data_IF_268812087091
#
_entry.id   IF_268812087091
#
_cell.length_a   1.000
_cell.length_b   1.000
_cell.length_c   1.000
_cell.angle_alpha   90.00
_cell.angle_beta   90.00
_cell.angle_gamma   90.00
#
_symmetry.space_group_name_H-M   'P 1'
#
loop_
_entity.id
_entity.type
_entity.pdbx_description
1 polymer ?
#
# COMPACT_ATOMS: atom_id res chain seq x y z
N UNK A 1 -24.63 -7.14 -21.62
CA UNK A 1 -24.28 -7.71 -20.69
C UNK A 1 -23.07 -7.09 -19.63
N UNK A 2 -23.10 -7.08 -18.50
CA UNK A 2 -21.98 -6.36 -17.63
C UNK A 2 -20.70 -7.40 -17.86
N UNK A 3 -19.83 -7.34 -18.28
CA UNK A 3 -18.47 -7.82 -17.83
C UNK A 3 -18.05 -7.23 -16.50
N UNK A 4 -18.46 -8.35 -15.77
CA UNK A 4 -17.86 -8.31 -14.20
C UNK A 4 -15.96 -8.65 -14.39
N UNK A 5 -15.50 -7.04 -14.65
CA UNK A 5 -13.80 -7.15 -15.03
C UNK A 5 -13.72 -7.66 -13.48
N UNK A 6 -13.01 -9.27 -13.28
CA UNK A 6 -11.93 -9.06 -12.00
C UNK A 6 -10.74 -8.22 -11.31
N UNK A 7 -11.14 -8.00 -10.70
CA UNK A 7 -9.60 -7.26 -9.90
C UNK A 7 -8.28 -8.13 -10.41
N UNK A 8 -8.16 -9.11 -10.04
CA UNK A 8 -7.65 -10.02 -10.48
C UNK A 8 -6.70 -9.72 -12.12
N UNK A 9 -7.84 -9.49 -12.91
CA UNK A 9 -7.36 -8.86 -14.41
C UNK A 9 -6.38 -7.89 -14.29
N UNK A 10 -7.37 -7.25 -13.69
CA UNK A 10 -6.35 -5.53 -13.94
C UNK A 10 -5.33 -5.74 -13.20
N UNK A 11 -5.06 -5.99 -12.30
CA UNK A 11 -3.72 -6.51 -11.18
C UNK A 11 -2.42 -6.88 -11.84
N UNK A 12 -2.73 -8.24 -12.76
CA UNK A 12 -1.98 -9.30 -13.79
C UNK A 12 -1.82 -8.16 -15.21
N UNK A 13 -2.69 -7.73 -15.67
CA UNK A 13 -1.97 -6.65 -16.67
C UNK A 13 -1.07 -5.23 -16.17
N UNK A 14 -1.07 -4.88 -14.97
CA UNK A 14 -0.43 -3.54 -14.84
C UNK A 14 0.66 -4.23 -14.49
N UNK A 15 0.92 -5.25 -14.19
CA UNK A 15 2.29 -6.14 -13.64
C UNK A 15 2.93 -6.66 -14.84
N UNK A 16 2.05 -7.15 -15.70
CA UNK A 16 3.13 -7.54 -17.10
C UNK A 16 3.61 -6.14 -17.57
N UNK A 17 1.98 -4.64 -17.68
CA UNK A 17 2.99 -3.94 -18.28
C UNK A 17 4.51 -3.19 -17.87
N UNK A 18 4.48 -3.40 -16.12
CA UNK A 18 5.54 -3.21 -15.26
C UNK A 18 6.95 -4.26 -15.29
N UNK A 19 6.77 -5.42 -16.23
CA UNK A 19 7.70 -6.68 -16.60
C UNK A 19 8.23 -6.78 -14.94
N UNK A 20 7.06 -7.15 -13.72
CA UNK A 20 6.89 -7.80 -13.00
C UNK A 20 6.64 -8.85 -12.93
N UNK A 21 7.79 -9.74 -12.54
CA UNK A 21 7.09 -11.59 -13.01
C UNK A 21 6.49 -11.88 -11.27
N UNK A 22 5.25 -11.81 -11.25
CA UNK A 22 5.04 -12.17 -10.29
C UNK A 22 4.73 -14.09 -10.14
N UNK A 23 5.70 -14.43 -9.54
CA UNK A 23 6.08 -16.38 -8.98
C UNK A 23 4.76 -16.49 -7.86
N UNK A 24 4.31 -17.12 -8.73
CA UNK A 24 2.84 -17.88 -7.85
C UNK A 24 3.18 -18.55 -6.95
N UNK A 25 3.76 -18.44 -5.32
CA UNK A 25 4.55 -18.78 -4.45
C UNK A 25 2.81 -19.42 -3.48
N UNK A 26 2.79 -20.99 -4.32
CA UNK A 26 1.46 -21.78 -4.00
C UNK A 26 2.40 -22.43 -2.42
N UNK A 27 1.52 -22.74 -1.20
CA UNK A 27 1.86 -23.60 -0.43
C UNK A 27 2.97 -24.28 0.14
N UNK A 28 3.50 -24.64 1.92
CA UNK A 28 2.83 -24.66 2.64
C UNK A 28 3.28 -24.14 3.71
N UNK A 29 2.50 -23.64 5.18
CA UNK A 29 3.18 -22.86 6.33
C UNK A 29 2.83 -24.09 7.32
N UNK A 30 3.63 -25.01 7.85
CA UNK A 30 3.25 -25.79 8.78
C UNK A 30 3.73 -24.89 10.25
N UNK A 31 2.25 -25.22 11.08
CA UNK A 31 2.03 -24.61 12.23
C UNK A 31 3.19 -24.42 13.30
N UNK A 32 2.85 -23.41 13.88
CA UNK A 32 4.21 -22.85 15.27
C UNK A 32 4.34 -23.93 16.21
N UNK A 33 5.82 -23.89 17.16
CA UNK A 33 5.24 -23.66 18.40
C UNK A 33 6.18 -21.90 19.24
N UNK A 34 5.51 -21.27 19.72
CA UNK A 34 5.79 -20.31 20.68
C UNK A 34 6.78 -19.68 20.43
N UNK A 35 7.11 -18.43 20.67
CA UNK A 35 8.46 -17.56 21.63
C UNK A 35 7.53 -16.44 22.36
N UNK A 36 7.17 -16.94 23.48
CA UNK A 36 7.25 -15.85 24.51
C UNK A 36 7.14 -14.55 24.18
N UNK A 37 5.72 -13.84 24.78
CA UNK A 37 6.08 -12.52 24.85
C UNK A 37 7.02 -12.23 26.22
N UNK A 38 7.02 -10.92 26.08
CA UNK A 38 8.59 -10.61 27.21
C UNK A 38 7.80 -9.04 26.84
N UNK A 39 6.40 -8.46 27.46
CA UNK A 39 6.07 -7.31 27.96
C UNK A 39 7.48 -6.81 28.46
N UNK A 40 8.17 -5.60 27.78
CA UNK A 40 9.23 -4.80 28.27
C UNK A 40 8.66 -3.55 28.01
N UNK A 41 8.24 -3.07 29.43
CA UNK A 41 8.34 -1.50 29.40
C UNK A 41 9.35 -0.55 28.49
N UNK A 42 8.78 1.14 28.63
CA UNK A 42 9.14 2.13 27.54
C UNK A 42 10.39 2.45 27.20
N UNK A 43 10.47 3.48 26.56
CA UNK A 43 11.15 4.19 26.21
C UNK A 43 12.50 4.23 25.24
N UNK A 44 12.07 3.34 24.11
CA UNK A 44 13.22 4.33 22.87
C UNK A 44 12.85 3.33 21.90
N UNK A 45 12.41 4.21 20.75
CA UNK A 45 12.05 3.95 19.52
C UNK A 45 13.44 3.01 18.43
N UNK A 46 13.04 1.77 19.11
CA UNK A 46 13.67 0.95 17.64
C UNK A 46 13.41 1.13 16.58
N UNK A 47 14.14 1.30 15.89
CA UNK A 47 13.64 1.73 14.19
C UNK A 47 13.02 0.09 14.04
N UNK A 48 12.11 0.31 13.74
CA UNK A 48 11.46 -0.62 13.31
C UNK A 48 11.87 -1.61 11.78
N UNK A 49 13.16 -2.62 11.59
CA UNK A 49 13.63 -3.19 10.25
C UNK A 49 12.40 -2.79 9.47
N UNK A 50 12.55 -2.15 8.47
CA UNK A 50 11.23 -2.52 7.42
C UNK A 50 11.97 -2.60 6.34
N UNK A 51 11.44 -3.96 6.02
CA UNK A 51 11.77 -5.15 4.54
C UNK A 51 12.05 -4.25 3.74
N UNK A 52 12.73 -4.86 2.70
CA UNK A 52 12.93 -4.29 1.18
C UNK A 52 11.59 -3.92 0.41
N UNK A 53 11.00 -5.39 0.45
CA UNK A 53 9.47 -4.87 -0.27
C UNK A 53 8.67 -4.19 0.01
N UNK A 54 8.50 -4.39 1.71
CA UNK A 54 7.62 -2.71 2.15
C UNK A 54 7.88 -1.23 2.12
N UNK A 55 9.75 -1.26 1.85
CA UNK A 55 10.04 0.59 2.08
C UNK A 55 9.72 0.44 -0.28
N UNK A 56 10.17 -0.61 -1.47
CA UNK A 56 9.14 -0.57 -2.06
C UNK A 56 7.48 0.04 -2.14
N UNK A 57 7.38 -0.62 -1.83
CA UNK A 57 5.27 -0.60 -1.67
C UNK A 57 5.05 0.80 -1.40
N UNK A 58 6.27 1.14 0.02
CA UNK A 58 5.75 2.25 0.40
C UNK A 58 6.03 3.51 -0.90
N UNK A 59 7.31 3.58 -1.85
CA UNK A 59 7.12 4.90 -2.54
C UNK A 59 6.66 4.68 -4.21
N UNK A 60 5.93 3.40 -4.09
CA UNK A 60 4.84 2.92 -4.82
C UNK A 60 3.58 3.83 -5.00
N UNK A 61 3.18 3.56 -3.42
CA UNK A 61 2.28 4.23 -3.53
C UNK A 61 2.24 5.43 -2.47
N UNK A 62 3.26 5.81 -2.42
CA UNK A 62 3.86 7.90 -2.47
C UNK A 62 3.69 8.20 -3.48
N UNK A 63 4.27 8.11 -4.79
CA UNK A 63 3.93 7.99 -6.53
C UNK A 63 2.03 7.82 -6.44
N UNK A 64 1.45 6.89 -6.26
CA UNK A 64 0.42 6.81 -6.71
C UNK A 64 -0.44 7.74 -6.28
N UNK A 65 -0.49 8.26 -4.61
CA UNK A 65 -1.37 9.14 -3.98
C UNK A 65 -0.40 10.65 -4.88
N UNK A 66 0.69 10.84 -5.36
CA UNK A 66 1.03 11.70 -6.41
C UNK A 66 0.74 12.34 -7.37
N UNK A 67 0.33 10.90 -7.95
CA UNK A 67 -0.24 10.88 -9.59
C UNK A 67 -1.94 11.64 -9.48
N UNK A 68 -2.62 11.28 -8.06
CA UNK A 68 -3.97 11.07 -8.05
C UNK A 68 -3.85 12.88 -7.34
N UNK A 69 -3.07 13.14 -6.78
CA UNK A 69 -2.64 14.38 -7.01
C UNK A 69 -3.36 15.64 -7.81
N UNK A 70 -1.66 15.22 -8.58
CA UNK A 70 -2.04 15.93 -10.27
C UNK A 70 -3.32 16.23 -10.83
N UNK A 71 -3.53 14.49 -10.65
CA UNK A 71 -4.84 14.18 -11.87
C UNK A 71 -5.97 15.35 -10.50
N UNK A 72 -6.04 15.33 -9.89
CA UNK A 72 -7.14 16.11 -8.96
C UNK A 72 -6.95 17.82 -9.71
N UNK A 73 -5.49 18.12 -9.59
CA UNK A 73 -5.47 19.72 -10.01
C UNK A 73 -5.70 20.27 -11.48
N UNK A 74 -5.77 18.91 -12.31
CA UNK A 74 -5.56 19.18 -13.74
C UNK A 74 -7.21 18.55 -14.09
N UNK A 75 -7.75 18.20 -13.26
CA UNK A 75 -9.56 18.13 -13.62
C UNK A 75 -10.46 18.95 -12.90
N UNK A 76 -10.99 19.19 -14.32
CA UNK A 76 -11.86 20.37 -14.29
C UNK A 76 -13.38 19.39 -14.17
N UNK A 77 -14.00 18.62 -14.24
CA UNK A 77 -15.06 17.81 -14.30
C UNK A 77 -15.30 17.25 -13.27
N UNK A 78 -16.79 17.52 -12.04
CA UNK A 78 -17.01 17.07 -10.44
C UNK A 78 -16.85 15.85 -10.09
N UNK A 79 -17.53 15.28 -11.36
CA UNK A 79 -17.69 13.79 -10.95
C UNK A 79 -15.85 12.99 -10.79
N UNK A 80 -15.41 13.21 -11.88
CA UNK A 80 -14.01 13.07 -11.83
C UNK A 80 -13.09 13.75 -10.60
N UNK A 81 -13.18 14.70 -10.26
CA UNK A 81 -12.62 15.38 -8.71
C UNK A 81 -13.34 15.10 -7.52
N UNK A 82 -14.67 14.57 -7.70
CA UNK A 82 -15.29 13.90 -6.56
C UNK A 82 -14.67 12.13 -6.13
N UNK A 83 -14.67 11.31 -7.67
CA UNK A 83 -14.33 9.69 -7.77
C UNK A 83 -12.40 10.07 -7.56
N UNK A 84 -11.71 10.60 -7.66
CA UNK A 84 -10.33 11.12 -7.28
C UNK A 84 -10.28 11.25 -5.59
N UNK A 85 -10.91 12.18 -4.81
CA UNK A 85 -10.99 12.26 -3.62
C UNK A 85 -11.73 10.71 -3.02
N UNK A 86 -12.60 9.93 -3.51
CA UNK A 86 -12.68 9.01 -2.80
C UNK A 86 -11.67 7.91 -2.99
N UNK A 87 -11.05 8.31 -4.09
CA UNK A 87 -9.89 7.12 -4.32
C UNK A 87 -8.65 7.28 -3.13
N UNK A 88 -8.69 8.44 -3.20
CA UNK A 88 -7.82 8.71 -2.02
C UNK A 88 -7.67 8.29 -0.53
N UNK A 89 -9.31 8.99 -0.32
CA UNK A 89 -9.41 8.72 1.06
C UNK A 89 -9.51 6.64 0.70
N UNK A 90 -9.97 6.45 0.39
CA UNK A 90 -10.01 4.74 0.47
C UNK A 90 -8.47 4.14 0.48
N UNK A 91 -7.50 4.87 -0.53
CA UNK A 91 -5.88 4.25 -0.53
C UNK A 91 -6.03 5.02 1.09
N UNK A 92 -6.03 5.95 1.87
CA UNK A 92 -5.48 6.38 2.79
C UNK A 92 -5.50 5.20 3.95
N UNK A 93 -6.82 4.69 3.83
CA UNK A 93 -7.77 3.64 4.81
C UNK A 93 -6.67 2.28 4.72
N UNK A 94 -5.89 1.92 3.61
CA UNK A 94 -5.66 0.69 3.06
C UNK A 94 -4.06 0.91 4.14
N UNK A 95 -3.81 2.10 3.22
CA UNK A 95 -1.90 2.29 3.85
C UNK A 95 -2.28 2.44 5.45
N UNK A 96 -3.14 3.14 6.21
CA UNK A 96 -3.35 2.78 7.59
C UNK A 96 -3.91 1.08 8.18
N UNK A 97 -4.30 0.62 7.68
CA UNK A 97 -4.98 -0.69 7.81
C UNK A 97 -3.79 -1.62 7.32
N UNK A 98 -2.73 -1.03 6.63
CA UNK A 98 -1.42 -2.48 6.35
C UNK A 98 0.02 -1.35 6.70
N UNK A 99 -0.14 -0.51 7.58
CA UNK A 99 0.97 0.29 7.97
C UNK A 99 2.89 -0.97 8.08
N UNK A 100 2.39 -2.12 7.97
CA UNK A 100 3.69 -3.31 8.55
C UNK A 100 4.16 -3.25 6.68
N UNK A 101 2.95 -2.99 5.96
CA UNK A 101 3.37 -2.87 4.24
C UNK A 101 3.79 -2.14 3.73
N UNK A 102 3.15 -0.71 4.45
CA UNK A 102 3.14 0.56 3.76
C UNK A 102 3.85 2.07 5.16
N UNK A 103 5.35 0.93 5.33
CA UNK A 103 5.31 1.88 6.43
C UNK A 103 5.65 3.74 6.47
N UNK A 104 4.84 4.35 7.39
CA UNK A 104 5.37 5.76 7.82
C UNK A 104 4.99 6.78 6.22
N UNK A 105 4.04 5.95 5.18
CA UNK A 105 3.10 6.81 4.23
C UNK A 105 2.26 8.03 4.79
N UNK A 106 1.40 7.96 5.54
CA UNK A 106 0.77 8.74 6.40
C UNK A 106 1.28 9.95 7.80
N UNK A 107 2.57 8.84 8.19
CA UNK A 107 2.92 10.24 8.90
C UNK A 107 3.22 11.07 8.46
N UNK A 108 3.11 12.56 8.93
CA UNK A 108 3.84 13.61 8.82
C UNK A 108 5.38 14.03 8.24
N UNK A 109 6.18 13.49 7.41
CA UNK A 109 7.53 13.82 8.11
C UNK A 109 7.79 14.71 9.20
N UNK A 110 7.96 14.12 10.34
CA UNK A 110 8.56 14.13 11.40
C UNK A 110 9.83 14.77 11.82
N UNK A 111 10.93 15.19 10.12
CA UNK A 111 12.36 15.46 10.15
C UNK A 111 12.48 16.19 9.10
N UNK A 112 12.03 17.64 9.25
CA UNK A 112 12.91 18.81 8.53
C UNK A 112 14.03 19.23 9.34
#
# INVERSE_FOLDING_TARGET
MSEQVSAKDVFSRIAEEMNIKIEDIGEEVEEKPEVRQEIVSETKKKRRYIGKSARINSELMKEALRELKRAYERSYQPEVVASIERAVRLLKVIIKENEDVFPGILKPNSED
#
